data_IF_906381764751
#
_entry.id   IF_906381764751
#
_cell.length_a   1.000
_cell.length_b   1.000
_cell.length_c   1.000
_cell.angle_alpha   90.00
_cell.angle_beta   90.00
_cell.angle_gamma   90.00
#
_symmetry.space_group_name_H-M   'P 1'
#
loop_
_entity.id
_entity.type
_entity.pdbx_description
1 polymer ?
#
# COMPACT_ATOMS: atom_id res chain seq x y z
N UNK A 1 -34.34 34.66 -11.83
CA UNK A 1 -34.01 34.38 -10.66
C UNK A 1 -33.46 33.02 -10.51
N UNK A 2 -33.92 32.16 -10.94
CA UNK A 2 -33.83 30.70 -10.53
C UNK A 2 -32.33 30.15 -11.28
N UNK A 3 -32.27 30.97 -12.38
CA UNK A 3 -30.85 30.68 -13.07
C UNK A 3 -29.84 31.18 -12.28
N UNK A 4 -29.90 32.80 -11.63
CA UNK A 4 -28.36 32.94 -10.82
C UNK A 4 -28.28 31.98 -9.07
N UNK A 5 -29.96 31.20 -8.44
CA UNK A 5 -29.66 30.69 -7.61
C UNK A 5 -28.80 29.13 -7.72
N UNK A 6 -29.06 28.43 -8.97
CA UNK A 6 -28.43 27.45 -9.03
C UNK A 6 -26.58 27.73 -9.29
N UNK A 7 -26.45 29.04 -10.53
CA UNK A 7 -24.57 29.58 -9.68
C UNK A 7 -24.02 29.44 -8.66
N UNK A 8 -24.92 29.96 -7.81
CA UNK A 8 -24.67 30.38 -6.51
C UNK A 8 -24.27 28.95 -5.92
N UNK A 9 -25.09 27.56 -5.99
CA UNK A 9 -25.28 26.45 -5.42
C UNK A 9 -24.22 25.72 -5.97
N UNK A 10 -23.80 25.49 -7.36
CA UNK A 10 -22.63 24.98 -7.54
C UNK A 10 -21.57 25.81 -7.46
N UNK A 11 -21.45 27.05 -7.27
CA UNK A 11 -19.91 27.67 -6.60
C UNK A 11 -19.72 27.28 -5.08
N UNK A 12 -20.84 26.77 -4.61
CA UNK A 12 -20.78 26.59 -2.67
C UNK A 12 -20.25 25.13 -2.98
N UNK A 13 -20.92 24.24 -4.00
CA UNK A 13 -20.50 23.14 -3.95
C UNK A 13 -19.06 22.59 -4.03
N UNK A 14 -18.48 23.46 -5.08
CA UNK A 14 -17.23 23.75 -5.97
C UNK A 14 -15.94 24.28 -4.53
N UNK A 15 -16.58 24.96 -3.75
CA UNK A 15 -15.51 25.05 -2.49
C UNK A 15 -15.49 24.38 -1.91
N UNK A 16 -16.72 23.52 -1.34
CA UNK A 16 -16.80 22.78 -0.25
C UNK A 16 -15.80 21.42 -1.29
N UNK A 17 -16.14 20.95 -2.04
CA UNK A 17 -15.19 19.82 -2.86
C UNK A 17 -13.85 20.07 -3.30
N UNK A 18 -13.15 21.47 -3.11
CA UNK A 18 -12.34 22.03 -3.10
C UNK A 18 -11.24 22.01 -1.51
N UNK A 19 -11.95 22.70 -0.89
CA UNK A 19 -11.92 22.53 0.55
C UNK A 19 -11.21 20.53 1.58
N UNK A 20 -12.33 19.65 0.65
CA UNK A 20 -12.26 18.14 1.12
C UNK A 20 -11.17 18.09 0.45
N UNK A 21 -10.74 17.96 -0.26
CA UNK A 21 -9.42 18.21 -2.08
C UNK A 21 -8.36 17.95 -1.13
N UNK A 22 -8.26 19.91 -0.49
CA UNK A 22 -6.93 20.33 0.10
C UNK A 22 -6.89 19.52 1.88
N UNK A 23 -7.81 19.34 2.34
CA UNK A 23 -7.77 18.77 3.63
C UNK A 23 -7.29 17.14 3.53
N UNK A 24 -7.46 16.32 2.30
CA UNK A 24 -6.68 15.19 2.19
C UNK A 24 -5.00 15.45 1.72
N UNK A 25 -5.27 16.25 1.21
CA UNK A 25 -3.94 16.44 0.85
C UNK A 25 -3.25 16.97 1.91
N UNK A 26 -3.41 17.91 2.93
CA UNK A 26 -2.70 18.26 3.62
C UNK A 26 -2.49 16.75 4.82
N UNK A 27 -3.57 16.30 5.14
CA UNK A 27 -3.51 14.60 5.59
C UNK A 27 -2.72 13.57 4.83
N UNK A 28 -2.22 13.44 3.88
CA UNK A 28 -1.35 12.75 3.16
C UNK A 28 -0.41 13.37 3.56
N UNK A 29 0.03 14.87 3.25
CA UNK A 29 1.31 14.83 3.67
C UNK A 29 2.07 15.16 5.01
N UNK A 30 1.08 14.99 6.26
CA UNK A 30 1.25 14.98 7.38
C UNK A 30 1.90 13.30 7.65
N UNK A 31 0.83 12.43 6.96
CA UNK A 31 1.29 10.92 6.91
C UNK A 31 2.36 10.83 6.82
N UNK A 32 2.39 10.96 5.34
CA UNK A 32 4.44 11.22 5.03
C UNK A 32 5.16 11.20 5.88
N UNK A 33 5.13 12.60 5.88
CA UNK A 33 6.34 12.83 6.96
C UNK A 33 6.73 12.56 8.07
N UNK A 34 5.72 12.18 8.66
CA UNK A 34 5.36 11.08 10.40
C UNK A 34 5.85 10.16 9.98
N UNK A 35 5.83 9.69 8.73
CA UNK A 35 6.22 8.00 8.52
C UNK A 35 7.56 7.94 8.04
N UNK A 36 8.26 9.26 7.22
CA UNK A 36 9.85 9.68 6.98
C UNK A 36 10.36 9.73 8.18
N UNK A 37 10.01 10.31 9.18
CA UNK A 37 10.68 10.56 10.47
C UNK A 37 10.58 9.38 11.28
N UNK A 38 10.11 8.58 11.49
CA UNK A 38 9.63 7.03 11.68
C UNK A 38 10.86 6.03 11.05
N UNK A 39 10.97 6.49 9.44
CA UNK A 39 11.76 4.98 8.83
C UNK A 39 13.29 5.64 9.13
N UNK A 40 13.97 6.82 9.53
CA UNK A 40 15.12 7.19 9.43
C UNK A 40 16.12 6.17 10.30
N UNK A 41 16.60 5.53 9.75
CA UNK A 41 17.76 4.20 10.15
C UNK A 41 17.03 3.30 9.67
N UNK A 42 16.06 2.98 9.28
CA UNK A 42 15.62 1.29 8.90
C UNK A 42 14.44 1.29 7.81
N UNK A 43 15.17 0.00 6.95
CA UNK A 43 14.20 -0.01 6.61
C UNK A 43 13.04 -0.50 6.15
N UNK A 44 12.16 -0.20 5.21
CA UNK A 44 11.01 -0.49 4.51
C UNK A 44 10.38 -1.93 5.32
N UNK A 45 11.08 -3.03 4.94
CA UNK A 45 10.45 -4.07 5.64
C UNK A 45 10.61 -4.11 6.76
N UNK A 46 11.70 -3.88 7.67
CA UNK A 46 11.89 -3.87 8.58
C UNK A 46 10.27 -2.91 9.52
N UNK A 47 10.32 -1.57 9.03
CA UNK A 47 9.08 -0.38 9.10
C UNK A 47 8.15 -1.61 8.77
N UNK A 48 7.77 -2.43 8.37
CA UNK A 48 6.18 -3.19 8.12
C UNK A 48 6.41 -4.45 9.15
N UNK A 49 7.53 -4.78 9.31
CA UNK A 49 7.48 -6.20 10.35
C UNK A 49 6.99 -5.65 11.55
N UNK A 50 8.20 -4.46 11.82
CA UNK A 50 7.57 -3.43 13.65
C UNK A 50 5.95 -3.27 13.34
N UNK A 51 5.63 -3.04 12.47
CA UNK A 51 4.32 -2.62 12.48
C UNK A 51 3.29 -3.63 12.47
N UNK A 52 3.75 -4.70 12.25
CA UNK A 52 2.78 -5.92 12.22
C UNK A 52 2.68 -6.66 13.60
N UNK A 53 3.89 -6.55 14.22
CA UNK A 53 4.14 -7.27 15.42
C UNK A 53 3.74 -5.90 16.60
N UNK A 54 4.03 -4.97 16.49
CA UNK A 54 3.31 -3.72 17.45
C UNK A 54 1.81 -3.44 17.43
N UNK A 55 0.85 -3.60 16.10
CA UNK A 55 -0.05 -2.86 15.95
C UNK A 55 -1.02 -4.03 15.07
N UNK A 56 -0.67 -4.90 14.81
CA UNK A 56 -1.66 -6.07 13.92
C UNK A 56 -1.22 -7.68 15.41
N UNK A 57 -0.48 -8.09 15.26
CA UNK A 57 -0.35 -9.36 16.28
C UNK A 57 -1.28 -8.83 17.47
N UNK A 58 -1.50 -7.69 17.71
CA UNK A 58 -2.28 -7.89 19.13
C UNK A 58 -3.90 -8.66 18.96
N UNK A 59 -4.48 -8.28 17.88
CA UNK A 59 -5.66 -8.17 17.35
C UNK A 59 -5.70 -9.33 16.23
N UNK A 60 -4.80 -9.91 16.25
CA UNK A 60 -4.54 -11.03 14.91
C UNK A 60 -3.85 -12.42 15.49
N UNK A 61 -3.78 -13.24 16.38
CA UNK A 61 -3.13 -13.73 16.97
C UNK A 61 -2.68 -14.39 16.18
N UNK A 62 -3.49 -15.40 15.46
CA UNK A 62 -2.67 -16.30 14.14
C UNK A 62 -2.01 -15.94 13.17
N UNK A 63 -2.03 -14.88 12.76
CA UNK A 63 -1.69 -13.97 11.36
C UNK A 63 -0.03 -14.19 11.70
N UNK A 64 0.63 -14.13 10.53
CA UNK A 64 2.28 -14.81 10.09
C UNK A 64 2.18 -13.34 9.00
N UNK A 65 3.67 -13.01 9.27
CA UNK A 65 4.25 -11.87 8.48
C UNK A 65 5.40 -12.09 8.44
N UNK A 66 6.23 -12.28 7.61
CA UNK A 66 7.66 -12.50 7.25
C UNK A 66 7.78 -12.84 6.02
N UNK A 67 9.60 -12.73 5.54
CA UNK A 67 10.37 -12.71 4.21
C UNK A 67 9.84 -14.58 4.25
N UNK A 68 9.34 -14.90 2.83
CA UNK A 68 9.25 -16.22 2.26
C UNK A 68 11.13 -16.19 2.17
N UNK A 69 11.24 -17.45 2.88
CA UNK A 69 12.97 -17.88 2.02
C UNK A 69 12.85 -18.99 1.40
N UNK A 70 11.76 -19.66 1.08
CA UNK A 70 11.48 -20.93 0.15
C UNK A 70 11.20 -20.70 -1.24
N UNK A 71 12.14 -20.96 -2.26
CA UNK A 71 12.60 -20.68 -3.57
C UNK A 71 11.39 -21.60 -4.14
N UNK A 72 10.58 -21.34 -4.82
CA UNK A 72 10.01 -22.05 -5.65
C UNK A 72 10.09 -21.63 -7.53
N UNK A 73 10.41 -22.40 -8.31
CA UNK A 73 10.84 -21.60 -9.35
C UNK A 73 11.45 -20.92 -10.00
N UNK A 74 12.75 -20.22 -8.60
CA UNK A 74 13.61 -19.37 -8.66
C UNK A 74 12.88 -18.05 -7.96
N UNK A 75 11.96 -18.15 -7.20
CA UNK A 75 11.16 -16.84 -6.75
C UNK A 75 11.68 -16.99 -5.32
N UNK A 76 12.33 -15.68 -5.26
CA UNK A 76 12.54 -15.90 -3.73
C UNK A 76 12.41 -14.05 -3.19
N UNK A 77 12.15 -14.81 -1.59
CA UNK A 77 12.58 -12.87 -0.90
C UNK A 77 11.40 -12.24 -0.51
N UNK A 78 10.10 -12.15 -1.31
CA UNK A 78 8.73 -12.14 -0.75
C UNK A 78 8.33 -11.89 0.47
N UNK A 79 7.74 -10.71 1.23
CA UNK A 79 7.14 -10.81 2.79
C UNK A 79 5.61 -11.53 2.31
N UNK A 80 5.50 -12.44 3.01
CA UNK A 80 3.91 -12.78 2.72
C UNK A 80 3.36 -12.67 4.31
N UNK A 81 2.02 -12.54 4.21
CA UNK A 81 1.28 -12.05 5.45
C UNK A 81 0.04 -13.75 5.12
N UNK A 82 -0.41 -14.10 5.88
CA UNK A 82 -1.46 -14.59 6.01
C UNK A 82 -1.98 -15.00 7.55
N UNK A 83 -3.52 -15.18 7.17
CA UNK A 83 -4.42 -15.06 8.67
C UNK A 83 -5.24 -16.19 9.02
N UNK A 84 -5.15 -16.52 10.07
CA UNK A 84 -5.80 -18.14 10.06
C UNK A 84 -7.15 -18.03 11.08
N UNK A 85 -7.96 -18.79 11.74
CA UNK A 85 -8.89 -19.26 12.74
C UNK A 85 -8.14 -19.60 13.46
N UNK A 86 -7.01 -20.47 13.80
CA UNK A 86 -6.07 -21.78 13.70
C UNK A 86 -5.66 -22.95 13.11
N UNK A 87 -6.98 -23.02 12.69
CA UNK A 87 -6.93 -24.19 11.44
C UNK A 87 -6.91 -24.33 10.51
N UNK A 88 -7.88 -22.88 9.60
CA UNK A 88 -7.81 -22.76 8.44
C UNK A 88 -7.59 -21.46 7.85
N UNK A 89 -6.51 -21.30 7.54
CA UNK A 89 -6.03 -20.16 6.21
C UNK A 89 -6.99 -19.24 5.50
N UNK A 90 -7.57 -18.01 5.87
CA UNK A 90 -9.04 -17.65 5.39
C UNK A 90 -8.42 -16.60 4.17
N UNK A 91 -7.23 -15.85 4.01
CA UNK A 91 -6.49 -14.94 3.21
C UNK A 91 -4.64 -15.07 3.58
N UNK A 92 -4.48 -14.73 2.28
CA UNK A 92 -2.58 -14.64 1.96
C UNK A 92 -2.53 -13.62 1.36
N UNK A 93 -1.73 -12.61 1.74
CA UNK A 93 -1.38 -11.56 0.69
C UNK A 93 0.16 -11.69 0.23
N UNK A 94 1.07 -11.52 -0.87
CA UNK A 94 2.37 -11.30 -0.81
C UNK A 94 2.73 -10.09 -1.08
N UNK A 95 3.61 -9.22 -0.79
CA UNK A 95 4.31 -8.02 0.05
C UNK A 95 5.24 -7.82 -0.91
N UNK A 96 5.58 -6.99 -1.82
CA UNK A 96 7.16 -6.81 -2.02
C UNK A 96 6.74 -4.91 -1.88
N UNK A 97 8.45 -4.57 -1.75
CA UNK A 97 8.60 -3.63 -0.86
C UNK A 97 9.37 -2.91 -1.76
N UNK A 98 9.24 -1.64 -2.45
CA UNK A 98 10.24 -0.82 -3.10
C UNK A 98 10.38 0.76 -2.43
N UNK A 99 11.80 0.94 -2.44
CA UNK A 99 11.70 2.57 -1.34
C UNK A 99 12.56 2.86 -2.05
N UNK A 100 12.45 4.51 -2.54
CA UNK A 100 13.32 4.98 -3.25
C UNK A 100 14.79 5.61 -2.94
N UNK A 101 15.17 5.48 -1.47
CA UNK A 101 16.14 5.57 -0.89
C UNK A 101 16.88 4.69 -1.62
N UNK A 102 16.55 3.55 -1.71
CA UNK A 102 17.42 2.23 -2.09
C UNK A 102 17.71 2.14 -4.09
N UNK A 103 17.01 2.86 -4.44
CA UNK A 103 17.30 2.88 -6.02
C UNK A 103 18.29 3.89 -6.46
N UNK A 104 19.49 3.58 -6.18
CA UNK A 104 20.53 4.31 -6.59
C UNK A 104 20.69 4.81 -8.33
N UNK A 105 20.39 3.95 -9.32
CA UNK A 105 21.03 3.97 -10.46
C UNK A 105 19.33 4.54 -11.88
N UNK A 106 18.39 3.77 -11.24
CA UNK A 106 17.36 4.06 -12.05
C UNK A 106 16.05 4.54 -11.54
N UNK A 107 15.61 5.53 -11.69
CA UNK A 107 14.15 6.21 -11.97
C UNK A 107 13.06 5.01 -11.72
N UNK A 108 12.78 3.45 -11.48
CA UNK A 108 12.04 2.50 -11.63
C UNK A 108 10.73 3.39 -11.43
N UNK A 109 9.53 2.70 -12.06
CA UNK A 109 7.81 3.19 -11.63
C UNK A 109 7.37 1.88 -11.08
N UNK A 110 6.59 1.88 -10.46
CA UNK A 110 5.47 1.35 -9.78
C UNK A 110 5.10 0.25 -10.72
N UNK A 111 4.79 0.43 -12.13
CA UNK A 111 3.86 -0.49 -12.82
C UNK A 111 5.41 -1.60 -13.35
N UNK A 112 6.72 -1.00 -13.28
CA UNK A 112 7.46 -1.61 -13.72
C UNK A 112 7.78 -3.43 -12.48
N UNK A 113 7.61 -3.31 -11.26
CA UNK A 113 7.78 -4.36 -10.60
C UNK A 113 6.03 -5.34 -10.84
N UNK A 114 5.14 -4.89 -11.13
CA UNK A 114 3.70 -5.59 -11.61
C UNK A 114 3.46 -6.73 -11.90
N UNK A 115 4.19 -7.13 -12.94
CA UNK A 115 4.29 -8.55 -13.90
C UNK A 115 4.75 -9.56 -12.92
N UNK A 116 6.23 -9.28 -12.45
CA UNK A 116 6.98 -10.09 -11.45
C UNK A 116 6.29 -10.45 -10.42
N UNK A 117 5.50 -10.01 -9.98
CA UNK A 117 4.79 -10.15 -8.76
C UNK A 117 3.49 -10.40 -8.81
N UNK A 118 2.97 -10.17 -9.74
CA UNK A 118 1.54 -11.36 -10.27
C UNK A 118 2.11 -12.99 -10.48
N UNK A 119 3.38 -12.85 -11.61
CA UNK A 119 4.08 -14.29 -11.21
C UNK A 119 4.50 -14.77 -10.33
N UNK A 120 5.32 -14.14 -9.43
CA UNK A 120 5.50 -14.91 -7.97
C UNK A 120 3.97 -15.30 -6.82
N UNK A 121 2.97 -14.08 -6.72
CA UNK A 121 1.53 -14.55 -6.54
C UNK A 121 1.09 -15.42 -6.87
N UNK A 122 1.11 -16.04 -8.11
CA UNK A 122 0.64 -17.49 -8.39
C UNK A 122 1.51 -18.59 -8.14
N UNK A 123 2.90 -18.43 -8.55
CA UNK A 123 3.65 -19.35 -7.70
C UNK A 123 3.88 -19.85 -6.47
N UNK A 124 3.19 -18.81 -5.47
CA UNK A 124 3.12 -19.59 -3.99
C UNK A 124 1.65 -19.09 -3.76
N UNK A 125 0.71 -19.33 -4.38
CA UNK A 125 -0.50 -19.23 -4.47
C UNK A 125 -1.37 -18.51 -3.52
N UNK A 126 -0.79 -17.48 -3.45
CA UNK A 126 -1.28 -16.27 -2.24
C UNK A 126 -2.48 -15.76 -3.10
N UNK A 127 -3.71 -15.13 -2.74
CA UNK A 127 -4.64 -14.53 -3.05
C UNK A 127 -4.72 -13.40 -3.55
N UNK A 128 -3.88 -12.60 -2.63
CA UNK A 128 -3.79 -10.96 -3.13
C UNK A 128 -2.06 -10.52 -3.49
N UNK A 129 -1.75 -9.66 -4.31
CA UNK A 129 -0.69 -9.44 -4.21
C UNK A 129 -0.53 -7.36 -4.20
N UNK A 130 0.44 -6.95 -3.00
CA UNK A 130 0.56 -5.65 -2.78
C UNK A 130 1.87 -5.31 -3.29
N UNK A 131 2.08 -3.89 -3.76
CA UNK A 131 3.59 -3.39 -3.51
C UNK A 131 3.07 -2.26 -2.43
N UNK A 132 4.09 -2.43 -1.69
CA UNK A 132 3.79 -1.02 -0.89
C UNK A 132 5.55 -0.66 -1.61
N UNK A 133 5.26 1.05 -1.83
CA UNK A 133 6.46 1.61 -2.30
C UNK A 133 6.27 3.16 -1.81
N UNK A 134 7.22 3.67 -2.32
CA UNK A 134 7.45 4.94 -2.12
C UNK A 134 8.25 5.53 -3.18
N UNK A 135 8.10 4.74 -4.55
CA UNK A 135 8.54 5.40 -5.73
C UNK A 135 7.18 5.98 -6.05
N UNK A 136 7.65 7.28 -7.17
CA UNK A 136 7.13 8.34 -8.17
C UNK A 136 6.52 9.21 -6.63
N UNK A 137 7.36 9.69 -5.91
CA UNK A 137 6.60 10.53 -4.57
C UNK A 137 5.92 11.88 -5.07
N UNK A 138 6.27 11.77 -5.46
CA UNK A 138 4.94 13.08 -6.50
C UNK A 138 3.88 13.04 -7.24
N UNK A 139 4.00 11.80 -7.59
CA UNK A 139 2.90 11.09 -8.36
C UNK A 139 0.46 11.33 -7.20
N UNK A 140 0.24 12.39 -7.75
CA UNK A 140 -1.08 12.60 -7.12
C UNK A 140 -1.89 11.01 -6.82
N UNK A 141 -1.62 10.11 -7.92
CA UNK A 141 -2.54 8.84 -7.71
C UNK A 141 -1.92 8.08 -6.83
N UNK A 142 -1.20 7.82 -6.80
CA UNK A 142 -0.21 6.57 -5.73
C UNK A 142 -0.44 7.61 -4.23
N UNK A 143 -0.42 8.97 -4.20
CA UNK A 143 -0.41 9.55 -2.93
C UNK A 143 -1.70 9.92 -2.42
N UNK A 144 -2.43 9.44 -3.34
CA UNK A 144 -3.88 8.59 -2.36
C UNK A 144 -3.91 7.82 -1.82
N UNK A 145 -3.33 6.54 -1.55
CA UNK A 145 -2.47 6.00 -0.54
C UNK A 145 -2.67 4.50 -1.16
N UNK A 146 -4.01 3.89 -1.48
CA UNK A 146 -3.97 2.37 -1.47
C UNK A 146 -4.95 2.89 -3.18
N UNK A 147 -3.95 2.21 -4.53
CA UNK A 147 -4.53 1.87 -5.43
C UNK A 147 -4.70 0.57 -6.09
N UNK A 148 -6.03 0.85 -6.57
CA UNK A 148 -6.35 -1.06 -7.23
C UNK A 148 -6.01 -0.99 -8.42
N UNK A 149 -5.13 -1.69 -8.81
CA UNK A 149 -4.60 -2.07 -10.08
C UNK A 149 -5.30 -3.56 -10.41
N UNK A 150 -5.93 -4.00 -10.09
CA UNK A 150 -6.86 -5.20 -10.27
C UNK A 150 -6.99 -5.42 -12.26
N UNK A 151 -7.38 -3.85 -13.05
CA UNK A 151 -7.20 -4.03 -14.37
C UNK A 151 -6.50 -4.63 -15.13
N UNK A 152 -5.08 -4.57 -14.49
CA UNK A 152 -4.12 -4.69 -14.98
C UNK A 152 -3.24 -6.29 -14.05
N UNK A 153 -3.94 -6.58 -13.60
CA UNK A 153 -3.97 -7.76 -12.56
C UNK A 153 -4.53 -7.94 -11.21
N UNK A 154 -4.80 -9.61 -11.56
CA UNK A 154 -5.96 -9.90 -10.73
C UNK A 154 -5.28 -9.52 -9.13
N UNK A 155 -6.17 -8.93 -8.51
CA UNK A 155 -6.36 -9.19 -6.87
C UNK A 155 -5.08 -8.45 -6.57
N UNK A 156 -4.35 -6.99 -7.21
CA UNK A 156 -3.27 -6.50 -6.62
C UNK A 156 -3.65 -4.82 -6.63
N UNK A 157 -2.74 -4.51 -5.44
CA UNK A 157 -3.14 -3.29 -5.05
C UNK A 157 -1.47 -2.60 -4.77
N UNK A 158 -1.25 -1.16 -4.88
CA UNK A 158 -0.48 -0.47 -5.09
C UNK A 158 -0.65 0.57 -3.50
N UNK A 159 0.34 0.37 -2.97
CA UNK A 159 -0.03 1.12 -1.18
C UNK A 159 1.36 2.28 -1.30
N UNK A 160 0.87 3.11 -0.54
CA UNK A 160 1.79 3.82 0.49
C UNK A 160 2.49 3.04 2.12
N UNK A 161 3.30 3.51 2.34
CA UNK A 161 3.72 2.14 3.67
C UNK A 161 2.61 2.87 4.63
N UNK A 162 2.16 4.14 4.59
CA UNK A 162 1.44 4.57 6.02
C UNK A 162 -0.33 3.84 6.30
N UNK A 163 -0.39 3.21 4.33
CA UNK A 163 -1.41 2.38 4.55
C UNK A 163 -1.19 0.72 5.05
N UNK A 164 -0.34 0.17 5.12
CA UNK A 164 -0.23 -1.25 5.78
C UNK A 164 -1.14 -1.56 6.51
N UNK A 165 -1.27 -1.03 7.52
CA UNK A 165 -2.43 -1.46 8.48
C UNK A 165 -3.86 -1.24 8.12
N UNK A 166 -3.87 -0.05 7.57
CA UNK A 166 -5.33 0.37 7.05
C UNK A 166 -5.76 -1.00 5.77
N UNK A 167 -4.83 -1.08 4.97
CA UNK A 167 -4.96 -2.27 3.81
C UNK A 167 -5.30 -3.79 4.27
N UNK A 168 -4.75 -4.32 5.49
CA UNK A 168 -4.70 -5.76 5.87
C UNK A 168 -6.53 -5.54 7.01
N UNK A 169 -6.29 -4.62 7.36
CA UNK A 169 -7.80 -4.44 8.59
C UNK A 169 -8.71 -4.19 8.01
N UNK A 170 -9.26 -3.84 6.55
CA UNK A 170 -10.29 -3.98 5.35
C UNK A 170 -10.78 -5.09 5.79
#
# INVERSE_FOLDING_TARGET
>A
AHHSQNRLVHRQQHKAEMRVAQEQIEFYRDLKSKMSTKMVGETLEEHCSTTFEMQLRPHMPYAKFGKDNKTVDGTKGDFIFSNSDGETEYISIMFEMKNESEETEKKHKNVDFLKKLDEDRKKKECEYAVLVSTLEADSDLYNTGIVDVSHLYEKMYIIRPQFFVPLITL
#
